data_IF_529953014071
#
_entry.id   IF_529953014071
#
_cell.length_a   1.000
_cell.length_b   1.000
_cell.length_c   1.000
_cell.angle_alpha   90.00
_cell.angle_beta   90.00
_cell.angle_gamma   90.00
#
_symmetry.space_group_name_H-M   'P 1'
#
loop_
_entity.id
_entity.type
_entity.pdbx_description
1 polymer ?
#
# COMPACT_ATOMS: atom_id res chain seq x y z
N UNK A 1 42.85 -9.09 14.37
CA UNK A 1 42.68 -10.53 12.58
C UNK A 1 43.17 -8.70 11.63
N UNK A 2 43.79 -9.24 10.85
CA UNK A 2 44.83 -8.27 9.90
C UNK A 2 43.38 -8.30 8.84
N UNK A 3 42.98 -7.06 7.79
CA UNK A 3 42.52 -6.62 6.99
C UNK A 3 42.32 -7.77 5.36
N UNK A 4 44.02 -8.05 5.23
CA UNK A 4 44.07 -9.08 4.69
C UNK A 4 43.73 -10.61 5.04
N UNK A 5 43.89 -10.84 5.88
CA UNK A 5 43.32 -12.28 6.88
C UNK A 5 41.99 -12.24 6.52
N UNK A 6 41.22 -11.30 7.18
CA UNK A 6 39.74 -10.74 6.71
C UNK A 6 38.99 -11.30 5.60
N UNK A 7 39.96 -10.99 4.65
CA UNK A 7 39.38 -10.53 3.07
C UNK A 7 39.71 -12.34 2.58
N UNK A 8 40.47 -13.06 3.17
CA UNK A 8 40.79 -14.06 2.01
C UNK A 8 39.86 -14.78 3.09
N UNK A 9 39.37 -14.67 4.18
CA UNK A 9 38.14 -15.71 4.98
C UNK A 9 36.84 -15.25 4.36
N UNK A 10 36.27 -14.15 4.16
CA UNK A 10 35.58 -13.78 3.23
C UNK A 10 35.36 -14.58 1.66
N UNK A 11 36.32 -14.71 1.26
CA UNK A 11 36.28 -15.51 0.00
C UNK A 11 36.03 -16.37 0.11
N UNK A 12 37.10 -17.44 0.71
CA UNK A 12 36.67 -18.60 0.67
C UNK A 12 35.28 -18.78 1.43
N UNK A 13 34.85 -18.46 2.53
CA UNK A 13 33.23 -18.70 2.79
C UNK A 13 32.66 -18.45 1.65
N UNK A 14 32.95 -17.32 0.77
CA UNK A 14 32.16 -17.42 -0.47
C UNK A 14 32.42 -18.44 -1.42
N UNK A 15 33.36 -18.54 -1.71
CA UNK A 15 33.55 -20.48 -2.55
C UNK A 15 33.23 -21.48 -2.23
N UNK A 16 33.03 -21.59 -0.82
CA UNK A 16 33.04 -22.80 -0.39
C UNK A 16 31.49 -22.85 0.28
N UNK A 17 30.83 -21.72 0.50
CA UNK A 17 29.30 -21.76 1.41
C UNK A 17 28.01 -21.61 0.35
N UNK A 18 28.64 -20.61 -1.03
CA UNK A 18 27.95 -20.07 -2.07
C UNK A 18 26.91 -21.27 -2.36
N UNK A 19 27.01 -22.18 -2.62
CA UNK A 19 26.68 -23.31 -3.40
C UNK A 19 25.38 -24.02 -2.35
N UNK A 20 25.54 -23.43 -1.17
CA UNK A 20 25.01 -24.28 0.13
C UNK A 20 24.04 -23.73 0.88
N UNK A 21 24.49 -21.88 0.37
CA UNK A 21 23.81 -20.86 0.93
C UNK A 21 22.26 -21.08 0.35
N UNK A 22 21.21 -21.38 1.30
CA UNK A 22 20.44 -21.42 0.29
C UNK A 22 19.21 -19.68 -0.11
N UNK A 23 18.70 -20.56 -1.43
CA UNK A 23 18.83 -19.04 -2.75
C UNK A 23 17.95 -17.80 -2.11
N UNK A 24 17.07 -18.51 -1.16
CA UNK A 24 16.04 -17.48 0.18
C UNK A 24 15.77 -17.85 0.61
N UNK A 25 16.35 -17.13 2.20
CA UNK A 25 16.21 -17.63 3.41
C UNK A 25 14.97 -16.61 4.15
N UNK A 26 14.79 -16.85 5.19
CA UNK A 26 13.51 -16.34 5.98
C UNK A 26 13.83 -14.27 5.71
N UNK A 27 15.22 -14.28 5.96
CA UNK A 27 15.41 -12.85 6.31
C UNK A 27 15.35 -12.26 4.82
N UNK A 28 15.99 -12.46 3.89
CA UNK A 28 15.87 -11.94 2.62
C UNK A 28 14.37 -12.35 1.95
N UNK A 29 13.84 -13.10 2.34
CA UNK A 29 12.07 -12.81 1.94
C UNK A 29 11.04 -12.22 2.52
N UNK A 30 11.20 -11.72 3.50
CA UNK A 30 10.99 -10.69 4.55
C UNK A 30 11.44 -9.20 4.37
N UNK A 31 12.93 -9.49 3.93
CA UNK A 31 13.17 -7.93 3.36
C UNK A 31 12.87 -7.90 1.93
N UNK A 32 12.38 -8.50 1.28
CA UNK A 32 11.49 -8.33 -0.13
C UNK A 32 10.41 -7.75 0.39
N UNK A 33 9.27 -8.26 1.49
CA UNK A 33 8.39 -7.38 1.32
C UNK A 33 8.56 -5.86 2.14
N UNK A 34 9.24 -5.75 2.94
CA UNK A 34 9.75 -4.71 3.64
C UNK A 34 10.50 -3.37 3.04
N UNK A 35 10.77 -4.08 1.43
CA UNK A 35 11.24 -2.94 0.52
C UNK A 35 10.30 -2.83 -0.40
N UNK A 36 9.44 -4.11 -0.69
CA UNK A 36 8.44 -3.52 -1.42
C UNK A 36 7.11 -2.48 -0.86
N UNK A 37 7.13 -2.71 0.62
CA UNK A 37 6.41 -1.75 0.95
C UNK A 37 6.46 -0.45 1.05
N UNK A 38 8.37 -0.25 1.48
CA UNK A 38 8.86 1.09 1.61
C UNK A 38 9.07 1.95 -0.04
N UNK A 39 9.19 1.06 -0.97
CA UNK A 39 9.14 1.53 -2.26
C UNK A 39 7.65 1.77 -2.65
N UNK A 40 6.97 1.11 -2.62
CA UNK A 40 5.33 1.03 -3.66
C UNK A 40 4.68 1.59 -1.92
N UNK A 41 4.51 1.87 -1.21
CA UNK A 41 3.58 2.47 -0.04
C UNK A 41 2.39 1.20 0.18
N UNK A 42 2.78 0.13 -0.07
CA UNK A 42 1.86 -1.11 0.20
C UNK A 42 2.13 -2.88 0.33
N UNK A 43 1.32 -3.44 0.61
CA UNK A 43 1.92 -4.29 0.49
C UNK A 43 1.59 -5.53 -0.63
N UNK A 44 3.00 -6.12 -1.06
CA UNK A 44 3.00 -7.14 -2.21
C UNK A 44 1.77 -7.71 -2.02
N UNK A 45 0.74 -7.99 -3.33
CA UNK A 45 -0.21 -8.95 -4.19
C UNK A 45 0.88 -10.51 -4.07
N UNK A 46 0.44 -11.69 -3.79
CA UNK A 46 1.36 -12.89 -3.76
C UNK A 46 1.93 -12.49 -4.87
N UNK A 47 0.69 -12.51 -6.57
CA UNK A 47 1.38 -12.39 -7.78
C UNK A 47 2.20 -11.86 -8.01
N UNK A 48 2.77 -11.22 -7.61
CA UNK A 48 3.52 -9.86 -7.50
C UNK A 48 5.02 -10.26 -7.98
N UNK A 49 5.26 -11.14 -6.44
CA UNK A 49 6.41 -12.03 -6.54
C UNK A 49 6.78 -13.24 -6.87
N UNK A 50 6.18 -13.78 -7.91
CA UNK A 50 6.02 -15.11 -8.21
C UNK A 50 7.13 -16.28 -7.30
N UNK A 51 6.89 -15.93 -6.15
CA UNK A 51 7.52 -16.40 -5.31
C UNK A 51 7.39 -17.61 -4.44
N UNK A 52 5.60 -17.74 -4.77
CA UNK A 52 4.68 -18.16 -3.65
C UNK A 52 5.28 -19.65 -2.66
N UNK A 53 5.63 -20.63 -3.98
CA UNK A 53 6.06 -21.99 -3.17
C UNK A 53 7.70 -21.19 -2.44
N UNK A 54 8.29 -20.81 -2.06
CA UNK A 54 9.29 -20.06 -1.54
C UNK A 54 8.60 -19.83 -0.21
N UNK A 55 8.17 -18.68 0.01
CA UNK A 55 6.97 -18.22 0.90
C UNK A 55 6.46 -19.37 1.91
N UNK A 56 5.72 -20.15 0.95
CA UNK A 56 4.79 -20.69 1.49
C UNK A 56 6.02 -22.14 2.02
N UNK A 57 7.14 -22.48 1.68
CA UNK A 57 7.71 -23.40 2.20
C UNK A 57 8.89 -22.70 3.71
N UNK A 58 8.76 -21.62 3.92
CA UNK A 58 9.28 -20.64 4.73
C UNK A 58 8.16 -20.18 5.88
N UNK A 59 6.99 -19.77 5.75
CA UNK A 59 6.22 -19.67 6.49
C UNK A 59 4.99 -20.27 6.93
N UNK A 60 4.83 -21.20 5.90
CA UNK A 60 3.70 -22.03 5.67
C UNK A 60 2.39 -21.25 4.68
N UNK A 61 2.49 -19.74 4.94
CA UNK A 61 1.60 -19.35 3.87
C UNK A 61 1.85 -18.11 3.30
N UNK A 62 1.20 -17.27 2.67
CA UNK A 62 1.83 -15.78 2.03
C UNK A 62 1.37 -14.83 3.27
N UNK A 63 0.25 -15.42 4.27
CA UNK A 63 -0.34 -14.08 5.05
C UNK A 63 0.48 -14.61 6.57
N UNK A 64 1.03 -15.57 6.20
CA UNK A 64 1.83 -15.68 7.08
C UNK A 64 2.85 -14.80 7.37
N UNK A 65 3.67 -15.50 5.60
CA UNK A 65 4.75 -14.40 5.48
C UNK A 65 4.79 -12.95 5.60
N UNK A 66 3.60 -12.45 5.41
CA UNK A 66 2.99 -10.77 5.77
C UNK A 66 3.10 -10.67 7.25
N UNK A 67 2.82 -11.26 8.22
CA UNK A 67 2.47 -11.20 9.52
C UNK A 67 3.96 -11.42 9.91
N UNK A 68 5.15 -12.17 9.35
CA UNK A 68 6.61 -12.18 10.21
C UNK A 68 6.93 -11.09 9.54
N UNK A 69 6.99 -10.45 8.53
CA UNK A 69 7.66 -9.18 7.58
C UNK A 69 6.34 -8.27 9.10
N UNK A 70 5.56 -8.24 9.83
CA UNK A 70 5.56 -7.09 10.63
C UNK A 70 4.13 -6.50 9.74
N UNK A 71 3.57 -6.99 9.06
CA UNK A 71 2.44 -6.83 7.81
C UNK A 71 1.19 -7.54 8.05
N UNK A 72 -0.49 -6.92 8.04
CA UNK A 72 -1.54 -7.82 8.41
C UNK A 72 -1.67 -8.69 7.60
N UNK A 73 -2.47 -9.59 7.87
CA UNK A 73 -2.68 -10.63 6.91
C UNK A 73 -4.14 -10.65 6.50
N UNK A 74 -4.21 -9.63 5.69
CA UNK A 74 -5.88 -9.80 4.47
C UNK A 74 -5.17 -9.52 3.17
N UNK A 75 -5.57 -9.78 2.36
CA UNK A 75 -5.61 -10.30 0.90
C UNK A 75 -6.21 -8.90 -0.01
N UNK A 76 -7.36 -8.76 0.86
CA UNK A 76 -8.55 -8.19 -0.02
C UNK A 76 -9.44 -7.45 1.06
N UNK A 77 -9.48 -7.50 2.55
CA UNK A 77 -10.54 -6.88 3.38
C UNK A 77 -9.03 -6.08 4.30
N UNK A 78 -8.67 -4.84 3.94
CA UNK A 78 -8.62 -3.63 4.60
C UNK A 78 -9.32 -3.53 5.91
N UNK A 79 -9.58 -4.42 6.80
CA UNK A 79 -10.24 -4.65 7.96
C UNK A 79 -9.43 -4.38 9.29
N UNK A 80 -8.31 -3.80 9.03
CA UNK A 80 -7.85 -3.42 10.40
C UNK A 80 -8.58 -1.82 10.33
N UNK A 81 -9.99 -1.39 11.39
CA UNK A 81 -10.65 -0.49 11.03
C UNK A 81 -9.13 0.92 11.89
N UNK A 82 -8.82 1.17 11.12
CA UNK A 82 -7.98 2.43 11.75
C UNK A 82 -9.12 3.09 11.95
N UNK A 83 -8.68 3.90 13.25
CA UNK A 83 -9.27 5.09 13.95
C UNK A 83 -8.39 6.33 13.39
N UNK A 84 -8.84 7.15 12.51
CA UNK A 84 -8.37 8.84 12.34
C UNK A 84 -8.39 9.01 14.22
N UNK A 85 -7.61 10.64 13.91
CA UNK A 85 -7.62 11.19 14.89
C UNK A 85 -8.85 12.02 15.56
N UNK A 86 -9.79 12.37 14.47
CA UNK A 86 -11.14 13.00 14.47
C UNK A 86 -12.32 11.69 14.92
N UNK A 87 -11.71 10.46 14.94
CA UNK A 87 -12.37 9.35 14.87
C UNK A 87 -13.40 8.85 14.02
N UNK A 88 -12.95 9.14 12.66
CA UNK A 88 -13.05 8.28 11.58
C UNK A 88 -13.09 7.02 11.29
N UNK A 89 -13.49 5.95 10.91
CA UNK A 89 -13.02 4.39 10.80
C UNK A 89 -12.28 4.39 9.30
N UNK A 90 -11.46 4.18 8.91
CA UNK A 90 -10.40 3.89 8.20
C UNK A 90 -10.14 2.67 7.69
N UNK A 91 -10.21 1.75 6.69
CA UNK A 91 -10.23 0.67 5.92
C UNK A 91 -8.93 0.60 5.74
N UNK A 92 -8.02 1.67 5.49
CA UNK A 92 -6.44 1.34 5.18
C UNK A 92 -5.87 2.71 5.90
N UNK A 93 -4.52 1.87 6.38
CA UNK A 93 -3.69 2.98 6.82
C UNK A 93 -3.07 4.22 6.43
N UNK A 94 -3.48 4.17 5.05
CA UNK A 94 -3.12 5.17 4.19
C UNK A 94 -4.52 6.16 4.08
N UNK A 95 -5.54 5.50 3.98
CA UNK A 95 -6.87 6.61 4.39
C UNK A 95 -6.82 6.77 5.22
N UNK A 96 -6.32 6.15 6.86
CA UNK A 96 -6.07 7.13 7.89
C UNK A 96 -4.52 8.63 7.84
N UNK A 97 -3.87 7.91 7.09
CA UNK A 97 -3.00 9.06 7.01
C UNK A 97 -3.94 10.50 6.02
N UNK A 98 -4.53 10.26 5.38
CA UNK A 98 -4.91 10.85 4.51
C UNK A 98 -6.32 11.52 5.06
N UNK A 99 -7.02 11.07 6.04
CA UNK A 99 -8.05 11.40 6.79
C UNK A 99 -7.33 12.45 8.37
N UNK A 100 -6.44 12.17 8.89
CA UNK A 100 -5.34 12.28 9.56
C UNK A 100 -5.02 14.07 9.00
N UNK A 101 -4.46 13.84 7.90
CA UNK A 101 -4.16 15.03 7.17
C UNK A 101 -5.18 16.21 7.25
N UNK A 102 -6.22 15.83 6.50
CA UNK A 102 -7.36 16.48 5.84
C UNK A 102 -7.81 17.33 7.72
N UNK A 103 -7.97 16.63 8.60
CA UNK A 103 -8.29 16.93 9.95
C UNK A 103 -7.69 18.10 10.61
N UNK A 104 -5.95 17.72 10.48
CA UNK A 104 -4.84 18.59 11.23
C UNK A 104 -4.84 19.72 10.21
N UNK A 105 -5.56 19.92 9.07
CA UNK A 105 -5.64 21.04 8.27
C UNK A 105 -7.12 21.75 8.15
N UNK A 106 -7.82 21.58 9.13
CA UNK A 106 -9.44 21.47 9.51
C UNK A 106 -10.06 21.56 8.08
N UNK A 107 -10.12 20.52 7.64
CA UNK A 107 -10.40 20.33 5.86
C UNK A 107 -11.83 19.48 6.74
N UNK A 108 -13.23 19.81 6.89
CA UNK A 108 -14.27 19.01 6.72
C UNK A 108 -14.83 18.13 5.93
N UNK A 109 -14.85 16.98 6.39
CA UNK A 109 -14.89 15.69 5.47
C UNK A 109 -15.63 14.67 5.93
N UNK A 110 -16.17 13.86 4.87
CA UNK A 110 -17.20 12.82 5.53
C UNK A 110 -16.51 11.33 4.67
N UNK A 111 -16.35 9.96 5.69
CA UNK A 111 -16.00 8.71 4.73
C UNK A 111 -16.88 8.05 3.60
N UNK A 112 -16.56 6.95 2.94
CA UNK A 112 -17.47 6.03 2.39
C UNK A 112 -18.51 7.16 1.34
N UNK A 113 -18.22 7.98 0.75
CA UNK A 113 -19.41 8.84 0.02
C UNK A 113 -19.79 8.16 -0.99
N UNK A 114 -21.18 7.43 -0.98
CA UNK A 114 -22.46 7.05 -1.59
C UNK A 114 -22.09 7.77 -3.28
N UNK A 115 -22.05 7.25 -4.44
CA UNK A 115 -22.12 7.30 -6.12
C UNK A 115 -23.71 6.92 -6.45
N UNK A 116 -24.49 8.25 -6.53
CA UNK A 116 -25.63 7.92 -6.88
C UNK A 116 -26.10 6.87 -7.99
N UNK A 117 -27.48 6.24 -7.61
CA UNK A 117 -27.52 5.30 -8.41
C UNK A 117 -26.44 3.95 -8.77
N UNK A 118 -25.57 3.88 -6.90
CA UNK A 118 -24.55 2.23 -7.43
C UNK A 118 -24.63 2.27 -5.81
N UNK A 119 -24.02 0.94 -5.65
CA UNK A 119 -23.50 0.44 -5.06
C UNK A 119 -22.41 0.72 -4.47
N UNK A 120 -21.15 1.88 -5.34
CA UNK A 120 -19.98 1.84 -4.79
C UNK A 120 -19.87 3.38 -4.19
N UNK A 121 -18.87 3.45 -3.40
CA UNK A 121 -18.47 4.60 -2.67
C UNK A 121 -16.75 5.16 -3.15
N UNK A 122 -16.58 6.47 -3.11
CA UNK A 122 -15.86 6.89 -2.78
C UNK A 122 -15.08 6.83 -1.20
N UNK A 123 -13.67 7.25 -0.82
CA UNK A 123 -13.11 7.29 0.16
C UNK A 123 -13.33 8.15 1.07
N UNK A 124 -13.42 9.69 0.69
CA UNK A 124 -13.72 10.80 1.20
C UNK A 124 -14.38 11.77 0.54
N UNK A 125 -16.09 12.49 0.87
CA UNK A 125 -15.82 13.70 0.18
C UNK A 125 -15.98 14.71 1.45
N UNK A 126 -15.54 15.71 0.19
CA UNK A 126 -15.53 17.45 0.63
C UNK A 126 -16.51 18.20 0.72
N UNK A 127 -17.71 18.83 1.26
CA UNK A 127 -18.12 19.56 0.49
C UNK A 127 -17.43 20.83 -0.42
N UNK A 128 -18.46 21.58 -1.07
CA UNK A 128 -19.89 20.60 -1.69
C UNK A 128 -19.84 19.86 -2.67
N UNK A 129 -18.69 19.35 -3.60
CA UNK A 129 -18.69 18.95 -4.54
C UNK A 129 -17.36 18.06 -4.65
N UNK A 130 -16.39 17.90 -3.84
CA UNK A 130 -15.15 17.35 -4.00
C UNK A 130 -15.48 15.76 -3.44
N UNK A 131 -14.69 14.93 -4.26
CA UNK A 131 -14.82 13.43 -3.69
C UNK A 131 -13.37 12.58 -4.31
N UNK A 132 -12.66 12.49 -3.03
CA UNK A 132 -11.50 12.10 -2.75
C UNK A 132 -10.98 10.63 -2.93
N UNK A 133 -10.33 9.98 -3.68
CA UNK A 133 -10.38 8.49 -4.15
C UNK A 133 -8.22 8.41 -4.11
N UNK A 134 -8.59 7.03 -3.19
CA UNK A 134 -6.91 6.81 -3.10
C UNK A 134 -6.84 5.66 -3.94
N UNK A 135 -6.27 5.43 -5.13
CA UNK A 135 -6.04 4.45 -5.90
C UNK A 135 -4.84 3.24 -5.68
N UNK A 136 -4.92 2.92 -4.44
CA UNK A 136 -3.69 2.31 -4.29
C UNK A 136 -3.11 1.18 -4.42
N UNK A 137 -4.21 0.78 -5.27
CA UNK A 137 -3.68 -0.96 -6.64
C UNK A 137 -4.04 0.17 -7.95
N UNK A 138 -3.77 1.20 -8.59
CA UNK A 138 -3.84 1.46 -9.46
C UNK A 138 -2.37 1.33 -10.51
N UNK A 139 -2.73 0.42 -11.95
CA UNK A 139 -1.93 -0.50 -12.83
C UNK A 139 -1.32 -1.68 -12.18
N UNK A 140 -1.88 -2.11 -11.05
CA UNK A 140 -1.69 -3.62 -10.70
C UNK A 140 -2.57 -4.46 -11.30
N UNK A 141 -3.78 -4.47 -11.43
CA UNK A 141 -4.75 -5.12 -12.17
C UNK A 141 -5.89 -4.66 -13.15
N UNK A 142 -5.91 -5.09 -14.33
CA UNK A 142 -7.05 -4.82 -15.07
C UNK A 142 -8.13 -4.49 -14.66
N UNK A 143 -8.55 -5.66 -13.45
CA UNK A 143 -10.03 -5.47 -13.07
C UNK A 143 -10.05 -4.63 -12.21
N UNK A 144 -9.13 -4.15 -11.49
CA UNK A 144 -9.23 -2.84 -10.54
C UNK A 144 -9.16 -1.47 -11.04
N UNK A 145 -8.27 -1.19 -12.25
CA UNK A 145 -8.38 -0.36 -13.25
C UNK A 145 -9.44 0.02 -13.83
N UNK A 146 -10.55 -1.10 -14.26
CA UNK A 146 -11.55 -0.57 -14.63
C UNK A 146 -12.85 -0.40 -13.53
N UNK A 147 -12.61 -0.39 -12.67
CA UNK A 147 -12.83 0.51 -11.09
C UNK A 147 -13.05 1.23 -11.22
N UNK A 148 -11.43 1.94 -11.41
CA UNK A 148 -11.44 3.08 -11.19
C UNK A 148 -12.09 3.52 -12.30
N UNK A 149 -11.79 3.73 -13.67
CA UNK A 149 -12.94 3.96 -14.75
C UNK A 149 -13.89 4.19 -14.84
N UNK A 150 -14.67 3.58 -13.82
CA UNK A 150 -16.11 3.46 -13.48
C UNK A 150 -16.17 4.46 -12.25
N UNK A 151 -15.13 4.58 -11.49
CA UNK A 151 -15.51 5.88 -10.80
C UNK A 151 -15.27 7.31 -11.23
N UNK A 152 -13.92 7.38 -12.07
CA UNK A 152 -14.10 8.45 -12.64
C UNK A 152 -15.16 9.07 -14.07
N UNK A 153 -15.87 7.94 -14.35
CA UNK A 153 -17.15 8.07 -15.10
C UNK A 153 -18.72 8.64 -14.02
N UNK A 154 -18.59 8.50 -13.03
CA UNK A 154 -19.11 8.29 -12.09
C UNK A 154 -19.17 10.02 -11.87
N UNK A 155 -18.13 10.20 -11.56
CA UNK A 155 -18.00 12.07 -11.34
C UNK A 155 -18.16 12.66 -12.27
N UNK A 156 -17.69 12.13 -13.44
CA UNK A 156 -18.45 12.79 -14.64
C UNK A 156 -19.48 13.06 -14.92
N UNK A 157 -20.38 12.42 -14.95
CA UNK A 157 -21.56 12.14 -14.94
C UNK A 157 -22.44 13.38 -13.82
N UNK A 158 -22.02 12.73 -12.81
CA UNK A 158 -22.38 14.07 -11.86
C UNK A 158 -21.56 15.38 -11.73
N UNK A 159 -22.02 16.27 -11.08
CA UNK A 159 -20.99 17.37 -10.58
C UNK A 159 -20.33 17.25 -9.77
N UNK A 160 -19.39 16.26 -9.84
CA UNK A 160 -18.40 15.88 -9.00
C UNK A 160 -17.22 16.65 -9.20
N UNK A 161 -16.05 17.08 -8.84
CA UNK A 161 -14.56 17.35 -8.93
C UNK A 161 -13.72 15.76 -8.18
N UNK A 162 -13.34 14.76 -9.03
CA UNK A 162 -12.68 13.68 -8.54
C UNK A 162 -11.58 14.38 -8.20
N UNK A 163 -10.71 14.17 -7.10
CA UNK A 163 -9.75 14.37 -6.25
C UNK A 163 -9.08 13.35 -6.38
N UNK A 164 -7.75 12.48 -7.34
CA UNK A 164 -7.46 11.30 -7.35
C UNK A 164 -5.96 11.29 -6.70
N UNK A 165 -5.61 9.92 -5.81
CA UNK A 165 -4.38 10.11 -4.45
C UNK A 165 -3.81 8.62 -5.02
N UNK A 166 -2.41 8.94 -5.20
CA UNK A 166 -1.53 7.33 -5.35
C UNK A 166 -0.86 7.36 -4.41
N UNK A 167 -0.24 6.06 -4.32
CA UNK A 167 0.87 5.74 -3.09
C UNK A 167 1.83 7.00 -3.15
N UNK A 168 2.49 7.51 -4.33
CA UNK A 168 3.86 8.20 -4.72
C UNK A 168 3.42 9.61 -4.04
N UNK A 169 2.02 9.78 -4.12
CA UNK A 169 1.69 11.02 -3.57
C UNK A 169 1.81 11.20 -2.29
N UNK A 170 1.40 9.84 -1.70
CA UNK A 170 1.76 9.94 0.08
C UNK A 170 3.10 9.80 0.57
N UNK A 171 4.12 8.37 -0.10
CA UNK A 171 4.60 8.22 0.33
C UNK A 171 6.27 8.76 -0.32
N UNK A 172 6.11 9.38 -0.99
CA UNK A 172 7.52 9.72 -2.08
C UNK A 172 7.60 10.81 -2.14
N UNK A 173 6.61 11.33 -2.91
CA UNK A 173 6.75 12.57 -2.99
C UNK A 173 5.12 13.41 -2.23
N UNK A 174 5.23 13.72 -0.82
CA UNK A 174 4.04 14.30 -0.41
C UNK A 174 3.64 15.07 -1.03
N UNK A 175 2.17 15.38 -1.56
CA UNK A 175 1.49 16.01 -2.62
C UNK A 175 0.29 16.20 -2.46
N UNK A 176 -0.68 15.75 -1.17
CA UNK A 176 -1.71 16.37 -0.08
C UNK A 176 -2.31 17.75 -0.34
N UNK A 177 -1.20 18.96 0.14
CA UNK A 177 -1.24 19.81 0.52
C UNK A 177 -1.10 20.66 -1.51
N UNK A 178 -0.81 19.95 -2.16
CA UNK A 178 -1.31 20.06 -3.55
C UNK A 178 -2.51 19.89 -4.39
N UNK A 179 -2.24 18.76 -4.29
CA UNK A 179 -4.18 18.05 -4.72
C UNK A 179 -5.09 18.53 -3.62
N UNK A 180 -4.99 18.56 -2.72
CA UNK A 180 -6.04 19.09 -1.65
C UNK A 180 -6.42 20.82 -1.69
N UNK A 181 -5.77 21.04 -2.44
CA UNK A 181 -5.98 22.91 -2.43
C UNK A 181 -6.91 22.90 -3.09
N UNK A 182 -7.90 23.97 -2.06
CA UNK A 182 -9.32 24.49 -2.44
C UNK A 182 -9.25 25.61 -2.30
N UNK A 183 -9.22 26.67 -3.46
CA UNK A 183 -9.34 28.08 -3.59
C UNK A 183 -10.90 28.24 -3.81
#
# INVERSE_FOLDING_TARGET
>A
MTPVLLEKLRRNVRIHLTPHLEKHTRETLLAKITTFHKEHGRIPLKREFNMFKEYKKRFGSWDAAIAAAGFSTNPITFSYKFQADDGHRCDSFTEKIIDNWLSAHRIAHKRSYKYDGTKMTADFFIAPNIVVEFFGLAGVQKSYDAIIEKKRRLCRKSDLKLVEIYPADVFEKPRLAELLRFE
#
